data_IF_048579649607
#
_entry.id   IF_048579649607
#
_cell.length_a   1.000
_cell.length_b   1.000
_cell.length_c   1.000
_cell.angle_alpha   90.00
_cell.angle_beta   90.00
_cell.angle_gamma   90.00
#
_symmetry.space_group_name_H-M   'P 1'
#
loop_
_entity.id
_entity.type
_entity.pdbx_description
1 polymer ?
#
# COMPACT_ATOMS: atom_id res chain seq x y z
N UNK A 1 -11.17 -8.02 18.09
CA UNK A 1 -11.21 -6.81 18.90
C UNK A 1 -10.62 -5.66 18.75
N UNK A 2 -11.65 -4.63 18.10
CA UNK A 2 -10.78 -3.34 17.57
C UNK A 2 -10.24 -2.78 18.61
N UNK A 3 -8.61 -2.52 18.59
CA UNK A 3 -8.16 -1.86 19.84
C UNK A 3 -7.98 -0.50 19.95
N UNK A 4 -8.61 0.40 19.12
CA UNK A 4 -8.74 1.45 19.03
C UNK A 4 -10.28 1.73 19.00
N UNK A 5 -10.82 1.59 19.50
CA UNK A 5 -13.03 1.85 20.32
C UNK A 5 -12.71 2.75 20.23
N UNK A 6 -12.47 3.53 21.65
CA UNK A 6 -12.27 5.02 21.67
C UNK A 6 -11.92 5.92 20.76
N UNK A 7 -11.15 5.72 20.44
CA UNK A 7 -10.62 6.81 19.19
C UNK A 7 -11.72 6.83 18.17
N UNK A 8 -11.91 5.64 17.53
CA UNK A 8 -13.43 5.11 16.82
C UNK A 8 -14.72 6.07 16.75
N UNK A 9 -14.80 6.04 18.64
CA UNK A 9 -15.63 6.84 19.16
C UNK A 9 -15.88 8.18 19.27
N UNK A 10 -14.64 8.62 19.12
CA UNK A 10 -14.56 9.94 19.58
C UNK A 10 -14.73 10.98 18.16
N UNK A 11 -14.73 10.16 17.03
CA UNK A 11 -15.12 10.65 15.75
C UNK A 11 -16.34 10.50 15.30
N UNK A 12 -16.97 11.24 15.11
CA UNK A 12 -18.51 11.47 14.66
C UNK A 12 -18.56 10.28 13.63
N UNK A 13 -17.93 10.61 12.22
CA UNK A 13 -17.64 9.71 10.96
C UNK A 13 -17.62 8.58 10.97
N UNK A 14 -16.93 8.20 12.10
CA UNK A 14 -16.43 6.69 12.83
C UNK A 14 -17.54 5.79 13.29
N UNK A 15 -17.99 6.83 14.13
CA UNK A 15 -18.99 6.08 14.69
C UNK A 15 -20.32 5.77 14.37
N UNK A 16 -20.73 6.52 13.02
CA UNK A 16 -21.72 6.34 12.22
C UNK A 16 -21.79 4.99 11.20
N UNK A 17 -20.21 4.54 11.23
CA UNK A 17 -19.69 3.19 10.48
C UNK A 17 -19.88 1.95 10.82
N UNK A 18 -19.32 2.15 12.44
CA UNK A 18 -18.60 1.05 12.84
C UNK A 18 -19.30 0.63 14.41
N UNK A 19 -20.58 1.48 14.41
CA UNK A 19 -21.14 1.00 15.81
C UNK A 19 -22.68 0.70 15.32
N UNK A 20 -23.37 0.41 16.07
CA UNK A 20 -24.73 -0.04 15.76
C UNK A 20 -25.82 0.47 16.82
N UNK A 21 -26.30 2.19 15.99
CA UNK A 21 -27.42 2.52 16.03
C UNK A 21 -26.41 3.73 16.88
N UNK A 22 -26.99 4.36 18.36
CA UNK A 22 -26.59 5.30 19.24
C UNK A 22 -25.55 4.45 20.06
N UNK A 23 -25.39 3.28 20.02
CA UNK A 23 -24.50 2.71 21.31
C UNK A 23 -23.59 2.29 21.03
N UNK A 24 -22.57 2.35 22.40
CA UNK A 24 -21.37 2.24 21.95
C UNK A 24 -20.75 0.37 21.86
N UNK A 25 -21.60 0.26 21.14
CA UNK A 25 -21.61 -1.75 20.80
C UNK A 25 -21.16 -1.54 18.78
N UNK A 26 -19.79 -1.52 18.51
CA UNK A 26 -19.33 -2.05 17.27
C UNK A 26 -19.91 -2.96 16.96
N UNK A 27 -20.29 -2.85 15.68
CA UNK A 27 -20.36 -4.39 14.76
C UNK A 27 -19.29 -5.17 15.01
N UNK A 28 -19.79 -6.90 15.63
CA UNK A 28 -18.96 -8.19 15.16
C UNK A 28 -19.25 -8.87 14.39
N UNK A 29 -19.00 -9.94 14.18
CA UNK A 29 -18.87 -11.37 13.75
C UNK A 29 -20.23 -11.74 13.54
N UNK A 30 -20.24 -11.27 11.79
CA UNK A 30 -22.10 -12.28 11.42
C UNK A 30 -23.13 -11.02 11.20
N UNK A 31 -22.87 -9.42 11.63
CA UNK A 31 -23.45 -8.26 11.64
C UNK A 31 -22.65 -7.86 10.23
N UNK A 32 -24.34 -7.58 9.95
CA UNK A 32 -24.62 -6.48 8.59
C UNK A 32 -24.50 -4.88 8.97
N UNK A 33 -23.71 -4.62 7.96
CA UNK A 33 -22.98 -3.42 8.00
C UNK A 33 -23.81 -2.16 6.47
N UNK A 34 -24.28 -1.21 6.70
CA UNK A 34 -24.44 -0.35 5.80
C UNK A 34 -23.87 0.76 5.64
N UNK A 35 -23.32 0.78 4.48
CA UNK A 35 -22.78 2.40 4.11
C UNK A 35 -23.22 3.45 2.92
N UNK A 36 -24.37 3.69 3.35
CA UNK A 36 -25.49 4.62 2.30
C UNK A 36 -25.04 5.54 1.73
N UNK A 37 -23.72 6.11 2.78
CA UNK A 37 -23.03 7.20 2.13
C UNK A 37 -22.24 6.96 1.29
N UNK A 38 -21.41 6.22 1.12
CA UNK A 38 -20.47 5.28 0.44
C UNK A 38 -21.40 4.64 -0.93
N UNK A 39 -22.11 4.12 -0.80
CA UNK A 39 -23.12 3.90 -1.83
C UNK A 39 -23.38 5.68 -2.85
N UNK A 40 -23.97 6.03 -2.22
CA UNK A 40 -23.81 7.42 -2.36
C UNK A 40 -23.51 7.98 -3.44
N UNK A 41 -21.75 8.17 -2.86
CA UNK A 41 -20.31 8.37 -3.51
C UNK A 41 -20.15 7.77 -4.50
N UNK A 42 -20.14 6.42 -4.67
CA UNK A 42 -19.87 5.14 -5.94
C UNK A 42 -21.20 5.17 -6.94
N UNK A 43 -22.18 5.79 -6.52
CA UNK A 43 -23.20 5.99 -7.78
C UNK A 43 -22.82 7.14 -8.26
N UNK A 44 -22.68 8.55 -7.95
CA UNK A 44 -22.05 9.49 -8.41
C UNK A 44 -20.91 9.58 -9.26
N UNK A 45 -20.31 8.28 -8.77
CA UNK A 45 -18.55 8.18 -10.17
C UNK A 45 -19.14 7.41 -10.91
N UNK A 46 -20.01 6.25 -10.68
CA UNK A 46 -20.51 5.79 -12.10
C UNK A 46 -21.48 6.36 -12.77
N UNK A 47 -22.16 7.39 -12.40
CA UNK A 47 -22.78 7.97 -13.49
C UNK A 47 -22.14 9.59 -14.05
N UNK A 48 -21.05 9.88 -13.48
CA UNK A 48 -20.39 11.27 -13.74
C UNK A 48 -18.51 10.72 -14.57
N UNK A 49 -18.50 9.57 -13.78
CA UNK A 49 -17.20 9.13 -14.04
C UNK A 49 -16.22 10.15 -12.98
N UNK A 50 -14.85 9.23 -13.75
CA UNK A 50 -14.11 9.34 -12.36
C UNK A 50 -13.31 10.71 -11.71
N UNK A 51 -13.74 11.97 -13.26
CA UNK A 51 -13.59 13.47 -12.79
C UNK A 51 -14.57 13.58 -11.26
N UNK A 52 -15.66 13.34 -11.46
CA UNK A 52 -16.40 13.59 -10.46
C UNK A 52 -15.96 13.51 -9.02
N UNK A 53 -14.88 12.94 -8.95
CA UNK A 53 -14.15 12.53 -7.40
C UNK A 53 -13.21 13.70 -7.31
N UNK A 54 -12.51 14.16 -8.56
CA UNK A 54 -11.34 15.27 -7.97
C UNK A 54 -12.01 15.84 -8.37
N UNK A 55 -12.77 16.79 -9.44
CA UNK A 55 -13.42 17.49 -9.48
C UNK A 55 -14.98 17.82 -8.99
N UNK A 56 -15.55 18.61 -8.74
CA UNK A 56 -16.65 19.68 -8.40
C UNK A 56 -17.31 18.92 -6.91
N UNK A 57 -18.23 17.99 -6.83
CA UNK A 57 -19.15 18.11 -5.23
C UNK A 57 -18.12 17.32 -4.48
N UNK A 58 -17.90 16.09 -4.77
CA UNK A 58 -17.22 15.14 -4.07
C UNK A 58 -16.35 16.11 -3.59
N UNK A 59 -15.15 16.61 -4.61
CA UNK A 59 -13.99 16.78 -4.34
C UNK A 59 -14.18 18.44 -2.98
N UNK A 60 -15.00 18.94 -2.97
CA UNK A 60 -15.65 19.75 -2.05
C UNK A 60 -15.67 19.48 -1.00
N UNK A 61 -16.70 18.37 -0.62
CA UNK A 61 -16.62 17.86 0.38
C UNK A 61 -15.28 17.24 1.18
N UNK A 62 -14.96 16.44 0.13
CA UNK A 62 -13.26 15.89 0.84
C UNK A 62 -12.65 17.00 1.36
N UNK A 63 -12.13 18.08 0.73
CA UNK A 63 -11.36 19.28 0.91
C UNK A 63 -11.92 19.75 2.39
N UNK A 64 -13.58 20.05 2.38
CA UNK A 64 -14.09 20.83 3.75
C UNK A 64 -13.97 20.08 5.01
N UNK A 65 -13.77 18.64 5.07
CA UNK A 65 -13.45 17.55 5.58
C UNK A 65 -12.77 17.42 6.69
N UNK A 66 -11.53 17.25 5.11
CA UNK A 66 -9.86 17.30 5.73
C UNK A 66 -9.40 18.95 6.21
N UNK A 67 -10.28 19.92 6.17
CA UNK A 67 -9.57 20.47 6.50
C UNK A 67 -10.44 21.50 7.69
N UNK A 68 -11.51 20.62 7.99
CA UNK A 68 -12.13 20.82 9.50
C UNK A 68 -11.52 20.60 10.62
N UNK A 69 -10.67 19.39 9.65
CA UNK A 69 -9.63 18.32 10.90
C UNK A 69 -8.00 18.89 10.63
N UNK A 70 -8.06 20.30 10.12
CA UNK A 70 -6.95 20.41 10.20
C UNK A 70 -5.78 20.02 9.32
N UNK A 71 -6.45 19.08 8.11
CA UNK A 71 -5.33 18.85 6.87
C UNK A 71 -5.28 19.97 6.45
N UNK A 72 -4.29 19.71 5.38
CA UNK A 72 -3.87 20.81 4.01
C UNK A 72 -4.16 20.59 2.74
N UNK A 73 -5.00 19.16 2.64
CA UNK A 73 -5.73 18.74 1.06
C UNK A 73 -6.66 20.11 1.05
N UNK A 74 -6.95 20.24 -0.70
CA UNK A 74 -7.14 21.57 -1.16
C UNK A 74 -7.72 21.16 -2.34
N UNK A 75 -8.22 22.22 -3.03
CA UNK A 75 -9.45 21.71 -4.05
C UNK A 75 -8.61 21.78 -5.22
N UNK A 76 -6.93 22.49 -5.73
CA UNK A 76 -6.01 22.25 -6.15
C UNK A 76 -5.15 21.11 -6.24
N UNK A 77 -5.00 20.60 -4.94
CA UNK A 77 -4.50 19.00 -5.02
C UNK A 77 -4.79 18.05 -5.31
N UNK A 78 -6.81 18.09 -5.60
CA UNK A 78 -7.21 16.98 -5.90
C UNK A 78 -8.01 17.33 -7.76
N UNK A 79 -7.60 18.59 -8.06
CA UNK A 79 -7.86 19.22 -9.48
C UNK A 79 -6.27 18.37 -10.84
N UNK A 80 -5.20 18.80 -9.81
CA UNK A 80 -4.00 18.85 -9.81
C UNK A 80 -3.52 16.93 -9.81
N UNK A 81 -4.05 15.98 -9.76
CA UNK A 81 -3.68 14.50 -9.07
C UNK A 81 -3.66 13.88 -10.79
N UNK A 82 -2.83 13.34 -11.48
CA UNK A 82 -3.21 12.72 -12.26
C UNK A 82 -2.15 10.80 -12.29
N UNK A 83 -3.28 10.23 -12.41
CA UNK A 83 -2.39 8.66 -12.04
C UNK A 83 -1.40 8.46 -13.23
N UNK A 84 -0.11 8.02 -12.96
CA UNK A 84 0.71 7.78 -14.10
C UNK A 84 0.62 6.54 -14.26
N UNK A 85 1.09 6.10 -15.69
CA UNK A 85 1.12 4.74 -15.91
C UNK A 85 2.60 4.75 -16.62
N UNK A 86 3.39 3.45 -15.96
CA UNK A 86 4.45 3.52 -16.13
C UNK A 86 4.63 1.78 -16.08
N UNK A 87 5.72 1.86 -17.26
CA UNK A 87 6.32 0.52 -16.96
C UNK A 87 6.52 -0.23 -15.70
N UNK A 88 6.02 -2.05 -16.13
CA UNK A 88 6.51 -2.38 -15.01
C UNK A 88 8.23 -2.83 -14.65
N UNK A 89 8.46 -3.29 -13.93
CA UNK A 89 10.19 -3.84 -13.17
C UNK A 89 10.17 -5.49 -13.58
N UNK A 90 11.24 -5.95 -13.95
CA UNK A 90 11.05 -7.56 -14.21
C UNK A 90 11.96 -7.90 -13.94
N UNK A 91 11.66 -9.58 -13.60
CA UNK A 91 13.53 -10.23 -13.82
C UNK A 91 13.32 -11.54 -13.92
N UNK A 92 13.86 -12.50 -15.10
CA UNK A 92 13.73 -13.70 -15.03
C UNK A 92 14.06 -14.46 -14.16
N UNK A 93 13.43 -15.88 -13.89
CA UNK A 93 13.26 -16.43 -13.13
C UNK A 93 13.64 -17.98 -13.40
N UNK A 94 13.97 -18.95 -12.94
CA UNK A 94 14.27 -20.50 -13.32
C UNK A 94 14.58 -20.52 -15.24
N UNK A 95 14.96 -19.53 -15.66
CA UNK A 95 15.62 -19.52 -17.16
C UNK A 95 14.33 -19.25 -17.94
N UNK A 96 12.91 -19.50 -17.43
CA UNK A 96 11.87 -19.07 -18.34
C UNK A 96 10.67 -18.83 -17.58
N UNK A 97 10.11 -17.76 -16.68
CA UNK A 97 9.77 -17.00 -16.17
C UNK A 97 9.88 -16.03 -16.21
N UNK A 98 8.79 -14.68 -16.11
CA UNK A 98 9.26 -13.42 -15.86
C UNK A 98 8.69 -12.71 -14.86
N UNK A 99 9.14 -12.69 -13.89
CA UNK A 99 8.22 -12.37 -12.50
C UNK A 99 8.02 -10.13 -12.57
N UNK A 100 7.03 -9.81 -12.66
CA UNK A 100 6.74 -8.27 -12.85
C UNK A 100 6.74 -8.14 -11.53
N UNK A 101 6.92 -6.50 -11.35
CA UNK A 101 6.64 -5.58 -10.10
C UNK A 101 6.34 -4.49 -10.69
N UNK A 102 5.75 -3.45 -9.52
CA UNK A 102 5.38 -2.28 -9.89
C UNK A 102 6.57 -1.04 -8.99
N UNK A 103 6.72 -0.34 -10.31
CA UNK A 103 8.12 0.81 -10.27
C UNK A 103 8.11 1.96 -8.89
N UNK A 104 9.43 2.09 -8.41
CA UNK A 104 9.47 3.50 -7.64
C UNK A 104 7.97 4.21 -7.45
N UNK A 105 7.70 4.80 -6.55
CA UNK A 105 7.85 4.44 -5.33
C UNK A 105 7.80 3.21 -4.55
N UNK A 106 7.29 2.27 -5.16
CA UNK A 106 6.80 0.93 -4.45
C UNK A 106 7.71 -0.01 -4.19
N UNK A 107 7.80 -0.62 -3.93
CA UNK A 107 9.14 -1.82 -3.20
C UNK A 107 9.22 -2.91 -4.09
N UNK A 108 8.56 -3.14 -5.10
CA UNK A 108 8.51 -4.59 -5.51
C UNK A 108 10.22 -4.85 -6.23
N UNK A 109 10.89 -3.89 -6.10
CA UNK A 109 12.13 -4.12 -6.98
C UNK A 109 12.98 -4.79 -5.61
N UNK A 110 12.82 -4.67 -4.16
CA UNK A 110 13.14 -5.51 -3.48
C UNK A 110 12.64 -6.75 -3.56
N UNK A 111 11.74 -7.17 -3.60
CA UNK A 111 11.47 -8.43 -3.72
C UNK A 111 11.97 -9.17 -5.05
N UNK A 112 11.94 -8.15 -6.04
CA UNK A 112 12.47 -9.18 -7.41
C UNK A 112 14.20 -9.09 -7.38
N UNK A 113 14.60 -8.47 -6.41
CA UNK A 113 16.01 -8.78 -6.12
C UNK A 113 16.49 -9.72 -5.11
N UNK A 114 15.48 -10.11 -4.33
CA UNK A 114 15.32 -11.42 -3.70
C UNK A 114 15.36 -12.24 -3.97
N UNK A 115 13.91 -12.52 -5.13
CA UNK A 115 13.73 -13.52 -5.96
C UNK A 115 15.15 -13.59 -6.62
N UNK A 116 15.38 -13.00 -7.28
CA UNK A 116 16.16 -12.89 -8.51
C UNK A 116 17.97 -13.45 -7.56
N UNK A 117 18.07 -12.96 -6.64
CA UNK A 117 18.96 -13.84 -6.06
C UNK A 117 19.06 -14.98 -5.53
N UNK A 118 18.01 -15.65 -4.97
CA UNK A 118 17.69 -16.60 -5.15
C UNK A 118 17.90 -17.55 -5.49
N UNK A 119 16.97 -16.81 -6.73
CA UNK A 119 17.26 -17.86 -7.76
C UNK A 119 18.42 -18.65 -8.01
N UNK A 120 19.62 -17.78 -8.14
CA UNK A 120 21.09 -18.08 -8.04
C UNK A 120 21.44 -19.37 -7.27
N UNK A 121 20.58 -19.74 -6.15
CA UNK A 121 20.92 -20.87 -5.09
C UNK A 121 20.59 -21.82 -5.68
N UNK A 122 19.92 -22.13 -7.03
CA UNK A 122 19.15 -23.45 -7.28
C UNK A 122 18.29 -24.63 -6.32
N UNK A 123 18.07 -23.70 -5.60
CA UNK A 123 17.12 -24.39 -4.27
C UNK A 123 15.93 -25.23 -4.97
N UNK A 124 15.71 -26.21 -4.22
CA UNK A 124 14.94 -27.24 -4.86
C UNK A 124 14.16 -27.58 -3.76
N UNK A 125 12.42 -28.62 -3.89
CA UNK A 125 12.39 -29.08 -2.21
C UNK A 125 12.76 -29.40 -1.82
N UNK A 126 13.65 -30.07 -2.05
CA UNK A 126 15.04 -31.28 -1.35
C UNK A 126 15.56 -30.25 -0.50
N UNK A 127 15.46 -28.86 -0.36
CA UNK A 127 16.43 -28.30 0.68
C UNK A 127 15.25 -28.11 1.54
N UNK A 128 14.93 -28.43 2.12
CA UNK A 128 14.24 -28.44 3.64
C UNK A 128 13.68 -29.81 3.88
N UNK A 129 14.35 -30.80 3.31
CA UNK A 129 14.42 -32.27 3.58
C UNK A 129 15.26 -32.54 5.38
N UNK A 130 16.15 -32.06 5.64
CA UNK A 130 16.52 -32.32 6.50
C UNK A 130 16.97 -31.10 7.75
N UNK A 131 17.10 -31.10 8.72
CA UNK A 131 17.73 -29.30 9.86
C UNK A 131 18.21 -28.87 9.19
N UNK A 132 19.56 -29.51 9.21
CA UNK A 132 20.61 -28.62 8.52
C UNK A 132 20.20 -28.50 7.21
N UNK A 133 19.55 -28.88 6.28
CA UNK A 133 19.39 -28.04 5.14
C UNK A 133 17.91 -26.82 5.16
N UNK A 134 17.66 -26.98 6.04
CA UNK A 134 16.61 -26.28 6.54
C UNK A 134 17.28 -24.85 7.31
N UNK A 135 18.14 -25.04 7.82
CA UNK A 135 18.94 -24.16 9.00
C UNK A 135 19.46 -22.91 7.64
N UNK A 136 20.28 -24.11 6.82
CA UNK A 136 20.95 -23.01 5.60
C UNK A 136 20.23 -22.57 4.75
N UNK A 137 18.79 -23.29 4.30
CA UNK A 137 17.63 -22.62 3.66
C UNK A 137 17.19 -20.71 4.58
N UNK A 138 16.80 -21.05 5.73
CA UNK A 138 16.22 -20.00 6.34
C UNK A 138 17.34 -19.14 6.86
N UNK A 139 19.01 -19.53 6.56
CA UNK A 139 19.96 -18.46 7.17
C UNK A 139 20.03 -17.84 5.53
N UNK A 140 20.41 -18.38 4.78
CA UNK A 140 20.13 -17.46 3.32
C UNK A 140 19.09 -16.51 3.16
N UNK A 141 17.92 -17.33 3.26
CA UNK A 141 16.46 -15.81 3.40
C UNK A 141 16.73 -15.00 3.94
N UNK A 142 17.41 -15.02 5.64
CA UNK A 142 17.62 -14.10 6.31
C UNK A 142 18.55 -13.24 5.97
N UNK A 143 19.71 -13.50 5.00
CA UNK A 143 20.70 -12.83 4.97
C UNK A 143 20.24 -11.94 3.35
N UNK A 144 19.47 -12.68 2.85
CA UNK A 144 18.92 -11.49 1.33
C UNK A 144 18.01 -10.95 1.79
N UNK A 145 17.06 -10.79 3.12
CA UNK A 145 16.25 -9.79 3.59
C UNK A 145 17.54 -8.75 3.75
N UNK A 146 18.19 -9.13 4.87
CA UNK A 146 19.13 -8.02 5.35
C UNK A 146 19.62 -7.31 4.72
N UNK A 147 20.07 -8.01 3.63
CA UNK A 147 21.00 -7.18 2.56
C UNK A 147 19.80 -6.22 1.47
N UNK A 148 18.41 -6.66 0.77
CA UNK A 148 17.66 -6.37 0.21
C UNK A 148 17.15 -4.82 0.46
N UNK A 149 16.94 -5.61 1.85
CA UNK A 149 16.25 -3.89 3.00
C UNK A 149 17.27 -2.90 3.39
N UNK A 150 18.46 -3.24 2.69
CA UNK A 150 19.64 -2.39 3.69
C UNK A 150 19.34 -1.54 2.05
N UNK A 151 19.17 -2.18 0.98
CA UNK A 151 19.06 -1.08 -0.31
C UNK A 151 17.93 -0.73 -0.19
N UNK A 152 16.78 -0.63 0.40
CA UNK A 152 15.76 -0.11 0.27
C UNK A 152 15.64 1.60 1.10
N UNK A 153 16.40 1.70 1.79
CA UNK A 153 16.69 3.23 2.58
C UNK A 153 16.78 4.28 1.14
N UNK A 154 17.72 3.31 0.15
CA UNK A 154 17.38 4.63 -0.82
C UNK A 154 16.48 4.68 -2.51
N UNK A 155 15.39 3.40 -1.86
CA UNK A 155 14.63 3.97 -3.12
C UNK A 155 13.53 5.25 -2.28
N UNK A 156 12.52 5.99 -2.86
CA UNK A 156 12.02 6.86 -3.04
C UNK A 156 10.85 7.16 -4.16
N UNK A 157 10.53 8.38 -4.36
CA UNK A 157 9.75 8.63 -5.47
C UNK A 157 10.87 9.27 -6.33
N UNK A 158 10.75 8.74 -7.80
CA UNK A 158 11.59 8.87 -8.43
C UNK A 158 11.37 10.67 -8.87
N UNK A 159 10.36 11.67 -8.29
CA UNK A 159 10.46 12.84 -8.50
C UNK A 159 10.57 13.74 -8.00
N UNK A 160 10.95 12.81 -6.47
CA UNK A 160 11.63 13.53 -5.76
C UNK A 160 13.09 13.57 -5.42
N UNK A 161 13.22 15.07 -5.56
CA UNK A 161 14.40 15.87 -5.60
C UNK A 161 15.92 14.81 -4.35
N UNK A 162 14.73 14.58 -3.10
CA UNK A 162 15.76 13.97 -1.69
C UNK A 162 15.76 12.17 -2.38
N UNK A 163 15.35 11.60 -3.31
CA UNK A 163 15.64 10.27 -3.81
C UNK A 163 17.01 10.21 -3.91
N UNK A 164 17.41 10.94 -5.24
CA UNK A 164 18.72 11.15 -5.37
C UNK A 164 20.02 10.83 -4.40
N UNK A 165 19.45 11.96 -3.62
CA UNK A 165 20.89 12.12 -2.73
C UNK A 165 20.88 11.30 -1.94
N UNK A 166 19.91 10.11 -1.35
CA UNK A 166 19.61 9.25 -0.44
C UNK A 166 20.59 7.63 -1.17
N UNK A 167 20.59 7.79 -2.60
CA UNK A 167 21.37 6.53 -3.37
C UNK A 167 22.51 7.18 -3.46
N UNK A 168 23.46 8.37 -3.55
CA UNK A 168 24.92 8.68 -3.28
C UNK A 168 25.48 8.82 -2.06
N UNK A 169 24.80 8.62 -0.69
CA UNK A 169 24.96 8.56 0.47
C UNK A 169 25.86 6.51 0.70
N UNK A 170 25.67 6.07 -0.31
CA UNK A 170 25.87 4.41 0.05
C UNK A 170 27.63 4.53 -1.05
N UNK A 171 27.95 5.23 -1.75
CA UNK A 171 29.53 5.19 -2.52
C UNK A 171 30.08 5.54 -1.72
#
# INVERSE_FOLDING_TARGET
IIKCKDKLWEQRSFRRVFFKGDSDHVYGLGDTIFRPRLGRTLSIIAEKGPSAFYEGELSDQICEEIQEHRGIINRYDLETYHARVKPSVSVTLGGNYTAYGVPPPASSAITLLILKVMDGYGLTPHSLDTDEKQVRFYHIVNELFKFAYGKRSAMGDEYDSQTEKNADIEK
#
